data_IF_820389512317
#
_entry.id   IF_820389512317
#
_cell.length_a   1.000
_cell.length_b   1.000
_cell.length_c   1.000
_cell.angle_alpha   90.00
_cell.angle_beta   90.00
_cell.angle_gamma   90.00
#
_symmetry.space_group_name_H-M   'P 1'
#
loop_
_entity.id
_entity.type
_entity.pdbx_description
1 polymer ?
#
# COMPACT_ATOMS: atom_id res chain seq x y z
N UNK A 1 9.53 -15.31 5.28
CA UNK A 1 9.06 -14.45 6.18
C UNK A 1 9.81 -13.13 5.39
N UNK A 2 8.26 -11.74 5.49
CA UNK A 2 8.62 -10.99 4.90
C UNK A 2 8.70 -9.90 6.12
N UNK A 3 10.01 -9.20 5.89
CA UNK A 3 9.92 -8.32 7.33
C UNK A 3 10.63 -7.24 6.95
N UNK A 4 10.30 -6.01 7.18
CA UNK A 4 10.78 -4.73 6.70
C UNK A 4 10.47 -3.50 7.55
N UNK A 5 11.42 -2.32 7.58
CA UNK A 5 10.81 -0.68 8.30
C UNK A 5 10.88 -0.01 7.42
N UNK A 6 9.43 0.60 7.57
CA UNK A 6 9.05 1.58 6.70
C UNK A 6 8.37 2.69 7.11
N UNK A 7 9.13 4.07 7.03
CA UNK A 7 7.86 5.69 8.13
C UNK A 7 8.07 5.03 9.23
N UNK A 8 9.47 4.81 9.94
CA UNK A 8 8.90 4.32 11.73
C UNK A 8 8.37 3.07 11.70
N UNK A 9 7.64 2.22 10.98
CA UNK A 9 7.24 1.64 11.38
C UNK A 9 7.30 -0.34 11.30
N UNK A 10 7.60 -1.27 11.49
CA UNK A 10 7.88 -2.59 11.01
C UNK A 10 6.95 -3.40 10.83
N UNK A 11 7.04 -3.77 9.26
CA UNK A 11 6.00 -5.16 8.67
C UNK A 11 6.48 -6.30 8.69
N UNK A 12 5.84 -7.44 9.09
CA UNK A 12 6.16 -8.06 9.15
C UNK A 12 4.74 -9.42 9.01
N UNK A 13 5.10 -10.30 7.50
CA UNK A 13 4.33 -10.87 7.07
C UNK A 13 4.76 -12.35 6.28
N UNK A 14 3.84 -13.58 6.20
CA UNK A 14 4.53 -14.37 5.51
C UNK A 14 4.39 -14.69 3.94
N UNK A 15 5.75 -15.18 3.69
CA UNK A 15 6.26 -14.82 2.33
C UNK A 15 5.99 -15.36 0.87
N UNK A 16 4.61 -16.53 1.57
CA UNK A 16 3.32 -16.88 0.73
C UNK A 16 2.42 -16.01 0.28
N UNK A 17 2.16 -14.72 1.43
CA UNK A 17 0.97 -13.95 1.26
C UNK A 17 1.38 -12.80 0.78
N UNK A 18 2.84 -12.27 0.52
CA UNK A 18 3.18 -11.14 0.48
C UNK A 18 4.25 -11.02 -1.17
N UNK A 19 4.60 -9.73 -1.50
CA UNK A 19 5.24 -9.03 -2.49
C UNK A 19 5.79 -8.35 -2.18
N UNK A 20 6.96 -8.01 -1.79
CA UNK A 20 7.40 -6.79 -1.30
C UNK A 20 7.55 -5.84 -2.27
N UNK A 21 6.97 -5.69 -3.40
CA UNK A 21 7.00 -4.63 -4.57
C UNK A 21 7.89 -3.77 -4.38
N UNK A 22 8.41 -3.02 -3.61
CA UNK A 22 9.33 -1.97 -3.43
C UNK A 22 11.03 -2.27 -3.79
N UNK A 23 11.01 -3.39 -2.69
CA UNK A 23 12.10 -4.10 -3.60
C UNK A 23 12.44 -5.24 -4.38
N UNK A 24 11.52 -5.40 -5.41
CA UNK A 24 11.52 -6.25 -6.71
C UNK A 24 12.55 -5.96 -7.84
N UNK A 25 12.41 -6.99 -7.98
CA UNK A 25 13.56 -6.79 -9.20
C UNK A 25 13.32 -6.08 -10.38
N UNK A 26 11.82 -6.10 -10.49
CA UNK A 26 10.94 -5.63 -12.06
C UNK A 26 10.93 -4.20 -11.64
N UNK A 27 10.46 -3.72 -10.66
CA UNK A 27 10.17 -2.54 -10.16
C UNK A 27 11.76 -1.69 -9.53
N UNK A 28 12.43 -1.96 -8.79
CA UNK A 28 13.55 -1.40 -8.05
C UNK A 28 14.74 -1.29 -9.30
N UNK A 29 15.21 -2.33 -10.06
CA UNK A 29 16.06 -2.23 -11.67
C UNK A 29 15.66 -1.46 -12.65
N UNK A 30 14.41 -1.42 -12.74
CA UNK A 30 13.84 -1.45 -13.54
C UNK A 30 12.83 -0.51 -14.07
N UNK A 31 11.32 -0.60 -13.54
CA UNK A 31 10.64 0.30 -13.76
C UNK A 31 10.87 1.83 -12.87
N UNK A 32 11.09 1.91 -11.93
CA UNK A 32 11.47 2.86 -10.91
C UNK A 32 12.21 4.14 -11.99
N UNK A 33 13.14 3.67 -12.17
CA UNK A 33 14.00 4.35 -13.39
C UNK A 33 13.53 5.28 -14.63
N UNK A 34 12.31 4.52 -15.26
CA UNK A 34 11.13 5.36 -15.90
C UNK A 34 10.23 6.11 -15.71
N UNK A 35 10.34 6.33 -14.16
CA UNK A 35 9.35 6.86 -13.12
C UNK A 35 8.07 6.08 -12.58
N UNK A 36 7.78 5.00 -12.82
CA UNK A 36 6.87 4.39 -12.70
C UNK A 36 7.13 4.74 -10.86
N UNK A 37 6.14 4.23 -9.94
CA UNK A 37 5.89 3.91 -8.42
C UNK A 37 5.15 2.76 -8.35
N UNK A 38 5.80 2.51 -6.62
CA UNK A 38 5.20 1.37 -6.02
C UNK A 38 5.13 1.89 -4.75
N UNK A 39 3.98 1.12 -4.21
CA UNK A 39 3.68 1.23 -2.88
C UNK A 39 4.55 -0.31 -2.47
N UNK A 40 4.68 0.33 -1.28
CA UNK A 40 5.74 -0.92 -0.31
C UNK A 40 5.70 -2.24 -0.17
N UNK A 41 4.38 -2.63 -0.18
CA UNK A 41 4.11 -4.25 -0.59
C UNK A 41 2.27 -4.52 -0.76
N UNK A 42 2.41 -5.56 -1.19
CA UNK A 42 1.00 -6.27 -1.30
C UNK A 42 0.96 -7.57 -0.39
N UNK A 43 0.17 -7.27 -0.01
CA UNK A 43 -0.32 -8.90 1.26
C UNK A 43 -1.22 -9.31 1.00
N UNK A 44 -1.52 -10.60 1.57
CA UNK A 44 -3.20 -11.26 1.76
C UNK A 44 -3.21 -10.76 3.37
N UNK A 45 -4.43 -10.37 4.04
CA UNK A 45 -4.37 -9.76 4.95
C UNK A 45 -5.94 -10.91 5.22
N UNK A 46 -6.09 -11.41 5.83
CA UNK A 46 -7.86 -13.17 5.71
C UNK A 46 -7.54 -12.98 4.10
N UNK A 47 -9.42 -12.64 3.78
CA UNK A 47 -9.40 -12.90 2.31
C UNK A 47 -9.21 -11.81 1.54
N UNK A 48 -8.46 -10.68 2.11
CA UNK A 48 -8.44 -9.08 1.23
C UNK A 48 -7.06 -9.30 0.66
N UNK A 49 -6.62 -8.71 -0.41
CA UNK A 49 -5.44 -8.23 -1.07
C UNK A 49 -5.21 -6.44 -0.35
N UNK A 50 -4.12 -6.56 0.36
CA UNK A 50 -4.08 -5.52 0.66
C UNK A 50 -2.77 -4.95 0.08
N UNK A 51 -2.98 -3.68 -0.79
CA UNK A 51 -2.02 -2.59 -1.24
C UNK A 51 -1.54 -1.69 -0.10
N UNK A 52 -0.12 -1.51 0.30
CA UNK A 52 0.01 -1.16 1.25
C UNK A 52 1.02 -0.05 1.44
N UNK A 53 0.51 1.30 1.32
CA UNK A 53 1.16 2.16 1.36
C UNK A 53 1.40 2.54 2.90
N UNK A 54 3.09 3.43 3.58
CA UNK A 54 3.70 3.79 4.94
C UNK A 54 4.14 5.10 4.58
N UNK A 55 3.67 5.86 5.38
CA UNK A 55 4.30 7.36 5.30
C UNK A 55 4.48 7.86 6.98
N UNK A 56 5.52 8.86 7.24
CA UNK A 56 5.91 9.29 8.29
C UNK A 56 4.47 10.30 8.93
N UNK A 57 4.26 11.59 8.07
CA UNK A 57 2.94 12.16 7.79
C UNK A 57 2.48 12.36 6.94
N UNK A 58 1.41 13.14 6.94
CA UNK A 58 1.22 13.71 5.37
C UNK A 58 0.54 15.33 6.01
N UNK A 59 0.48 16.31 4.81
CA UNK A 59 0.64 17.21 5.07
C UNK A 59 -0.61 17.61 5.65
N UNK A 60 -1.15 18.87 6.22
CA UNK A 60 -2.33 19.32 6.68
C UNK A 60 -3.08 20.48 5.69
N UNK A 61 -4.10 20.11 5.02
CA UNK A 61 -4.77 21.00 3.75
C UNK A 61 -5.25 22.52 4.33
N UNK A 62 -5.04 22.54 5.65
CA UNK A 62 -5.59 23.45 6.15
C UNK A 62 -4.41 24.46 6.09
N UNK A 63 -3.13 24.31 6.04
CA UNK A 63 -1.98 24.90 6.24
C UNK A 63 -1.57 25.16 4.71
N UNK A 64 -1.46 23.93 3.82
CA UNK A 64 -1.32 24.40 2.00
C UNK A 64 -2.07 22.94 1.68
N UNK A 65 -2.87 23.72 0.88
CA UNK A 65 -3.83 22.91 -0.59
C UNK A 65 -2.98 22.19 -1.52
N UNK A 66 -1.93 23.31 -1.73
CA UNK A 66 -0.70 22.46 -2.99
C UNK A 66 -0.04 21.54 -2.49
N UNK A 67 0.39 21.44 -1.60
CA UNK A 67 1.25 20.51 -1.23
C UNK A 67 0.55 19.10 -0.36
N UNK A 68 -0.84 19.74 -0.16
CA UNK A 68 -1.67 18.56 0.42
C UNK A 68 -2.34 17.67 -1.33
N UNK A 69 -2.36 18.37 -2.03
CA UNK A 69 -2.73 17.42 -3.11
C UNK A 69 -1.79 17.18 -3.93
N UNK A 70 -0.60 17.50 -4.55
CA UNK A 70 0.48 16.97 -4.58
C UNK A 70 0.73 15.92 -3.96
N UNK A 71 0.52 15.42 -2.70
CA UNK A 71 0.55 14.63 -2.06
C UNK A 71 -0.17 13.46 -2.09
N UNK A 72 -1.35 13.64 -2.42
CA UNK A 72 -2.57 12.75 -2.74
C UNK A 72 -2.42 12.51 -4.05
N UNK A 73 -1.84 12.85 -4.94
CA UNK A 73 -1.34 12.85 -6.35
C UNK A 73 -0.11 11.70 -6.37
N UNK A 74 0.73 11.49 -5.24
CA UNK A 74 1.31 11.11 -5.34
C UNK A 74 0.99 9.86 -4.80
N UNK A 75 0.18 9.84 -3.76
CA UNK A 75 -0.23 8.07 -3.03
C UNK A 75 -1.21 7.62 -4.31
N UNK A 76 -2.15 8.50 -4.73
CA UNK A 76 -2.89 7.84 -6.25
C UNK A 76 -1.81 6.83 -7.04
N UNK A 77 -1.02 7.82 -7.57
CA UNK A 77 -0.25 7.30 -8.48
C UNK A 77 0.70 5.50 -8.36
N UNK A 78 1.11 5.60 -7.03
CA UNK A 78 1.62 4.72 -6.18
C UNK A 78 0.67 3.50 -6.34
N UNK A 79 -0.70 3.52 -6.15
CA UNK A 79 -1.52 2.60 -5.79
C UNK A 79 -2.18 1.91 -7.05
N UNK A 80 -1.98 2.90 -8.61
CA UNK A 80 -2.47 2.49 -9.49
C UNK A 80 -1.09 1.84 -10.24
N UNK A 81 0.13 2.56 -10.35
CA UNK A 81 1.07 2.00 -10.70
C UNK A 81 1.46 0.26 -10.31
N UNK A 82 1.71 0.24 -9.07
CA UNK A 82 1.21 -1.40 -8.06
C UNK A 82 0.34 -2.17 -8.76
N UNK A 83 -0.68 -1.83 -8.82
CA UNK A 83 -1.99 -2.71 -9.49
C UNK A 83 -1.27 -2.91 -10.81
N UNK A 84 -1.22 -1.63 -11.69
CA UNK A 84 -0.52 -2.15 -13.15
C UNK A 84 0.82 -2.64 -13.33
N UNK A 85 1.34 -2.65 -11.93
CA UNK A 85 2.67 -3.94 -12.67
C UNK A 85 2.00 -5.26 -12.00
N UNK A 86 1.04 -5.64 -10.68
CA UNK A 86 0.60 -6.82 -10.46
C UNK A 86 0.28 -7.58 -11.79
N UNK A 87 -0.81 -6.83 -12.29
CA UNK A 87 -1.29 -7.50 -13.65
C UNK A 87 -0.20 -7.39 -14.74
N UNK A 88 0.47 -6.28 -15.22
CA UNK A 88 1.48 -6.98 -16.13
C UNK A 88 2.45 -8.10 -15.81
N UNK A 89 2.71 -8.58 -14.05
CA UNK A 89 3.09 -9.63 -14.16
C UNK A 89 2.41 -10.74 -14.58
N UNK A 90 1.28 -10.82 -14.04
CA UNK A 90 -0.50 -11.69 -14.36
C UNK A 90 -0.01 -12.15 -16.05
N UNK A 91 -0.21 -11.04 -16.64
CA UNK A 91 -0.17 -10.82 -18.39
C UNK A 91 0.93 -11.51 -18.94
N UNK A 92 2.42 -11.66 -17.88
CA UNK A 92 3.44 -12.54 -18.08
C UNK A 92 4.10 -11.20 -18.93
N UNK A 93 4.17 -10.09 -18.99
CA UNK A 93 4.48 -9.32 -19.35
C UNK A 93 6.35 -8.55 -18.94
N UNK A 94 6.06 -9.27 -17.74
CA UNK A 94 7.11 -9.10 -16.87
C UNK A 94 7.64 -10.23 -15.84
N UNK A 95 8.73 -10.63 -16.11
CA UNK A 95 8.65 -12.43 -14.64
C UNK A 95 9.26 -11.96 -13.43
N UNK A 96 8.66 -12.36 -12.68
CA UNK A 96 8.72 -11.96 -11.06
C UNK A 96 8.76 -13.30 -10.36
N UNK A 97 9.38 -13.77 -9.80
CA UNK A 97 8.90 -14.60 -8.49
C UNK A 97 9.12 -14.49 -6.89
N UNK A 98 9.40 -12.83 -6.69
CA UNK A 98 8.69 -12.52 -5.42
C UNK A 98 8.03 -12.43 -5.01
N UNK A 99 6.47 -12.41 -6.03
CA UNK A 99 5.26 -12.54 -5.41
C UNK A 99 4.85 -14.17 -4.50
N UNK A 100 4.61 -14.19 -3.77
CA UNK A 100 4.44 -15.13 -2.66
C UNK A 100 3.04 -16.09 -2.90
N UNK A 101 3.25 -17.43 -2.95
CA UNK A 101 2.26 -18.22 -4.22
C UNK A 101 0.50 -18.03 -3.67
N UNK A 102 0.71 -18.17 -2.62
CA UNK A 102 -0.58 -18.08 -2.21
C UNK A 102 -1.64 -16.35 -2.27
N UNK A 103 -0.80 -15.01 -2.34
CA UNK A 103 -1.30 -13.71 -2.80
C UNK A 103 -1.05 -13.96 -4.57
N UNK A 104 -0.42 -14.50 -4.77
CA UNK A 104 -1.05 -14.71 -6.36
C UNK A 104 -2.01 -15.41 -6.68
N UNK A 105 -2.34 -16.38 -6.39
CA UNK A 105 -3.84 -17.43 -6.54
C UNK A 105 -4.73 -16.46 -6.39
N UNK A 106 -4.75 -15.37 -4.97
CA UNK A 106 -6.26 -14.50 -4.45
C UNK A 106 -6.03 -13.51 -4.86
N UNK A 107 -5.15 -12.72 -5.64
CA UNK A 107 -5.14 -11.61 -6.24
C UNK A 107 -5.54 -11.89 -7.63
N UNK A 108 -5.20 -12.85 -8.53
CA UNK A 108 -6.01 -13.36 -9.76
C UNK A 108 -6.76 -13.52 -9.83
N UNK A 109 -7.53 -14.43 -8.96
CA UNK A 109 -9.27 -14.86 -8.67
C UNK A 109 -9.99 -14.55 -7.92
N UNK A 110 -10.64 -13.27 -8.40
CA UNK A 110 -11.53 -12.44 -7.76
C UNK A 110 -11.73 -11.83 -6.50
N UNK A 111 -10.14 -11.11 -6.86
CA UNK A 111 -9.79 -9.76 -5.63
C UNK A 111 -10.18 -9.38 -4.60
N UNK A 112 -11.09 -8.91 -3.44
CA UNK A 112 -10.89 -8.24 -2.40
C UNK A 112 -10.06 -7.15 -2.26
N UNK A 113 -9.42 -6.25 -3.12
CA UNK A 113 -8.54 -5.33 -3.30
C UNK A 113 -8.71 -4.00 -2.30
N UNK A 114 -8.12 -4.11 -1.44
CA UNK A 114 -8.10 -2.87 -0.35
C UNK A 114 -6.46 -2.12 -0.56
N UNK A 115 -6.80 -0.87 -0.72
CA UNK A 115 -5.93 0.23 -1.29
C UNK A 115 -5.72 0.82 0.11
N UNK A 116 -4.39 0.84 1.35
CA UNK A 116 -3.98 0.96 2.83
C UNK A 116 -3.17 2.09 2.48
N UNK A 117 -3.45 3.19 3.50
CA UNK A 117 -2.43 4.25 3.28
C UNK A 117 -2.12 4.27 5.26
N UNK A 118 -1.16 3.74 5.63
CA UNK A 118 -0.80 4.08 6.75
C UNK A 118 0.02 5.09 7.20
N UNK A 119 -0.45 5.83 8.20
CA UNK A 119 0.61 6.89 8.67
C UNK A 119 0.75 7.44 10.23
N UNK A 120 2.43 7.24 10.20
CA UNK A 120 2.58 6.92 12.11
C UNK A 120 1.99 8.15 12.79
N UNK A 121 2.16 9.08 12.13
CA UNK A 121 2.18 10.63 13.24
C UNK A 121 0.50 11.02 12.14
N UNK A 122 -0.83 10.91 12.51
CA UNK A 122 -1.65 10.91 12.30
C UNK A 122 -3.21 11.21 13.16
N UNK A 123 -3.53 12.37 13.52
CA UNK A 123 -4.23 12.71 13.95
C UNK A 123 -5.87 11.51 13.24
N UNK A 124 -6.42 11.06 14.37
CA UNK A 124 -7.74 10.37 14.01
C UNK A 124 -8.56 11.38 12.97
N UNK A 125 -9.39 12.91 13.18
CA UNK A 125 -9.55 13.28 12.77
C UNK A 125 -9.62 13.85 11.15
N UNK A 126 -7.89 13.87 11.11
CA UNK A 126 -7.75 14.23 9.77
C UNK A 126 -7.37 12.97 8.91
N UNK A 127 -7.87 11.69 9.32
CA UNK A 127 -7.79 10.58 8.37
C UNK A 127 -9.01 10.44 7.38
N UNK A 128 -10.05 10.66 8.36
CA UNK A 128 -10.97 10.93 7.36
C UNK A 128 -11.12 11.50 5.72
N UNK A 129 -10.80 13.00 5.90
CA UNK A 129 -11.07 14.02 5.39
C UNK A 129 -9.74 13.41 4.24
N UNK A 130 -8.53 13.14 4.79
CA UNK A 130 -7.16 12.63 3.37
C UNK A 130 -7.64 11.50 2.68
N UNK A 131 -8.82 10.18 3.42
CA UNK A 131 -9.48 9.30 2.36
C UNK A 131 -10.60 9.78 1.65
N UNK A 132 -11.36 10.47 2.11
CA UNK A 132 -11.83 11.13 1.40
C UNK A 132 -12.18 11.53 0.48
N UNK A 133 -10.99 12.29 0.09
CA UNK A 133 -9.89 12.94 -1.07
C UNK A 133 -9.17 11.86 -2.01
N UNK A 134 -8.64 10.54 -1.37
CA UNK A 134 -8.30 9.35 -1.72
C UNK A 134 -9.92 8.87 -2.80
N UNK A 135 -10.59 8.72 -2.10
CA UNK A 135 -11.91 7.74 -2.59
C UNK A 135 -12.21 8.79 -3.57
N UNK A 136 -12.66 10.03 -3.35
CA UNK A 136 -12.64 10.06 -4.98
C UNK A 136 -11.85 10.66 -5.91
N UNK A 137 -10.37 10.91 -5.63
CA UNK A 137 -9.44 10.90 -6.80
C UNK A 137 -9.42 9.24 -7.72
N UNK A 138 -9.23 8.41 -6.88
CA UNK A 138 -9.30 7.19 -6.75
C UNK A 138 -10.60 6.80 -7.38
N UNK A 139 -11.60 7.23 -7.50
CA UNK A 139 -13.09 6.92 -7.95
C UNK A 139 -13.44 5.63 -8.99
N UNK A 140 -12.75 6.26 -10.25
CA UNK A 140 -12.71 5.14 -11.46
C UNK A 140 -12.08 3.90 -11.17
N UNK A 141 -10.74 4.14 -10.43
CA UNK A 141 -9.99 2.79 -10.02
C UNK A 141 -10.88 1.90 -9.17
N UNK A 142 -10.88 2.80 -8.04
CA UNK A 142 -12.26 1.51 -6.64
C UNK A 142 -13.34 1.23 -7.88
N UNK A 143 -14.42 1.91 -8.42
CA UNK A 143 -15.28 1.19 -9.09
C UNK A 143 -14.89 0.21 -10.49
N UNK A 144 -14.06 -0.24 -11.19
CA UNK A 144 -13.71 -0.64 -12.00
C UNK A 144 -13.34 -1.87 -11.01
N UNK A 145 -12.14 -2.07 -10.13
CA UNK A 145 -11.74 -3.27 -9.54
C UNK A 145 -12.78 -3.41 -7.94
N UNK A 146 -14.01 -2.61 -7.98
CA UNK A 146 -14.79 -2.79 -6.94
C UNK A 146 -13.96 -3.36 -5.59
N UNK A 147 -13.34 -2.15 -5.43
CA UNK A 147 -11.85 -2.14 -4.37
C UNK A 147 -12.35 -1.06 -3.18
N UNK A 148 -11.42 -0.63 -2.09
CA UNK A 148 -11.86 0.50 -1.42
C UNK A 148 -10.28 1.10 -1.16
N UNK A 149 -10.46 1.89 -0.71
CA UNK A 149 -9.37 3.05 0.33
C UNK A 149 -9.49 3.33 1.64
N UNK A 150 -8.12 3.20 2.19
CA UNK A 150 -8.50 2.57 3.39
C UNK A 150 -7.33 3.77 4.17
N UNK A 151 -8.00 4.80 4.88
CA UNK A 151 -6.17 5.31 5.71
C UNK A 151 -6.21 5.48 7.13
N UNK A 152 -4.98 4.83 7.76
CA UNK A 152 -4.52 4.34 8.84
C UNK A 152 -3.66 5.03 9.46
N UNK A 153 -4.01 5.50 11.22
CA UNK A 153 -3.03 5.36 11.89
C UNK A 153 -2.31 4.47 12.25
N UNK A 154 -0.68 4.93 13.24
CA UNK A 154 -0.20 3.69 13.60
C UNK A 154 -0.79 2.77 14.80
N UNK A 155 -1.49 3.66 15.54
CA UNK A 155 -2.66 2.75 16.48
C UNK A 155 -3.49 1.74 15.97
N UNK A 156 -4.00 2.40 15.22
CA UNK A 156 -5.05 1.29 13.79
C UNK A 156 -4.26 0.01 13.28
N UNK A 157 -3.28 0.76 12.67
CA UNK A 157 -2.70 -0.11 11.93
C UNK A 157 -1.70 -1.51 13.01
N UNK A 158 -1.91 -1.51 14.42
CA UNK A 158 -1.68 -2.30 15.12
C UNK A 158 -2.58 -3.13 15.34
N UNK A 159 -3.56 -2.24 15.54
CA UNK A 159 -5.25 -3.00 16.23
C UNK A 159 -5.51 -4.02 14.84
N UNK A 160 -5.22 -3.82 13.87
CA UNK A 160 -5.54 -4.52 12.27
C UNK A 160 -4.76 -5.01 12.09
N UNK A 161 -3.42 -5.35 12.81
CA UNK A 161 -2.00 -6.73 13.04
C UNK A 161 -1.50 -6.43 11.72
N UNK A 162 -1.41 -4.90 11.14
CA UNK A 162 -1.12 -4.83 9.62
C UNK A 162 0.91 -4.78 10.38
N UNK A 163 0.83 -4.09 11.02
CA UNK A 163 2.41 -3.89 12.10
C UNK A 163 2.66 -4.43 12.84
N UNK A 164 4.01 -4.59 13.81
CA UNK A 164 4.34 -5.19 14.81
C UNK A 164 4.63 -4.33 16.29
N UNK A 165 4.35 -4.32 17.55
CA UNK A 165 4.93 -3.46 18.20
C UNK A 165 6.22 -3.16 18.57
N UNK A 166 6.82 -1.87 18.33
CA UNK A 166 8.00 -1.90 18.54
C UNK A 166 8.81 -2.76 19.74
N UNK A 167 10.17 -3.31 19.25
CA UNK A 167 10.94 -4.57 20.40
C UNK A 167 11.26 -3.88 21.67
N UNK A 168 10.89 -2.55 22.33
CA UNK A 168 11.02 -2.02 22.99
C UNK A 168 9.81 -2.21 24.53
N UNK A 169 8.36 -1.89 23.30
CA UNK A 169 7.44 -1.60 23.74
C UNK A 169 6.54 -3.05 24.96
N UNK A 170 7.30 -3.79 24.79
CA UNK A 170 7.21 -5.36 25.35
C UNK A 170 7.71 -5.75 26.80
N UNK A 171 8.43 -4.44 27.26
CA UNK A 171 9.35 -4.72 28.37
C UNK A 171 8.62 -3.79 29.57
#
# INVERSE_FOLDING_TARGET
MVDFEESGMRFRFAAEKTYYIEKSDVFDKKLNAVGASSVECVTLHGDLVCFIEAKTSAPNPATSMENFSSYVAKIVKKFTDSLMICEAIHGNLWSEEGMGAELKERLYNAPKIHFILIIQKHEKAWSSSLQDCLAKEMRSLLKIWKASVIVLNKEQALDYHLIVPDENEIA
#
